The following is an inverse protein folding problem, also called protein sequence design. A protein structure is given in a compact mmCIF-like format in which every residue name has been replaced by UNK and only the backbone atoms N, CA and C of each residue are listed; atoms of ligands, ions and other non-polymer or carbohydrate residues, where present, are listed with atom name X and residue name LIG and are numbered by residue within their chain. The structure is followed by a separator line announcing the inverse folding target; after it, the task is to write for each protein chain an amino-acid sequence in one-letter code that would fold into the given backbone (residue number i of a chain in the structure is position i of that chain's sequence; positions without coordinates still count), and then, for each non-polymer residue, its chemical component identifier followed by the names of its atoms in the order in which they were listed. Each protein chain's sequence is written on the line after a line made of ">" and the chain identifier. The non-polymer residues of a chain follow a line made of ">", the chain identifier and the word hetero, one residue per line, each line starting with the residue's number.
data_IF_203213621419
#
_entry.id   IF_203213621419
#
_cell.length_a   1.000
_cell.length_b   1.000
_cell.length_c   1.000
_cell.angle_alpha   90.00
_cell.angle_beta   90.00
_cell.angle_gamma   90.00
#
_symmetry.space_group_name_H-M   'P 1'
#
loop_
_entity.id
_entity.type
_entity.pdbx_description
1 polymer ?
#
# COMPACT_ATOMS: atom_id res chain seq x y z
N UNK A 1 -1.03 4.80 -17.49
CA UNK A 1 -1.99 3.38 -17.74
C UNK A 1 -1.65 2.80 -19.42
N UNK A 2 -1.48 3.72 -20.03
CA UNK A 2 -0.63 3.16 -21.41
C UNK A 2 -0.13 1.99 -22.08
N UNK A 3 0.88 1.40 -20.61
CA UNK A 3 1.45 0.41 -20.83
C UNK A 3 0.91 -0.98 -20.29
N UNK A 4 -0.48 -1.16 -19.94
CA UNK A 4 -1.44 -2.00 -19.58
C UNK A 4 -1.62 -2.73 -20.94
N UNK A 5 -2.05 -3.90 -20.43
CA UNK A 5 -2.07 -4.82 -21.40
C UNK A 5 -3.86 -5.04 -21.59
N UNK A 6 -4.14 -5.56 -22.64
CA UNK A 6 -5.91 -5.51 -22.98
C UNK A 6 -6.07 -7.00 -22.04
N UNK A 7 -5.05 -7.86 -22.25
CA UNK A 7 -5.42 -9.42 -21.26
C UNK A 7 -5.81 -9.65 -20.20
N UNK A 8 -5.45 -8.44 -18.84
CA UNK A 8 -5.24 -8.10 -17.42
C UNK A 8 -6.77 -7.52 -17.47
N UNK A 9 -7.17 -8.59 -16.46
CA UNK A 9 -8.24 -8.06 -15.63
C UNK A 9 -8.61 -6.91 -14.64
N UNK A 10 -7.11 -6.89 -13.74
CA UNK A 10 -6.88 -6.27 -13.07
C UNK A 10 -5.50 -5.31 -13.06
N UNK A 11 -5.96 -4.30 -12.20
CA UNK A 11 -4.18 -3.40 -11.88
C UNK A 11 -3.76 -3.30 -10.49
N UNK A 12 -2.53 -3.53 -9.64
CA UNK A 12 -2.36 -3.09 -8.73
C UNK A 12 -1.34 -2.19 -8.85
N UNK A 13 -1.72 -0.73 -7.99
CA UNK A 13 -0.73 0.39 -7.72
C UNK A 13 -0.07 0.27 -6.62
N UNK A 14 1.42 -0.01 -6.17
CA UNK A 14 1.99 -0.25 -5.23
C UNK A 14 2.89 1.03 -5.11
N UNK A 15 3.06 1.44 -3.63
CA UNK A 15 4.40 2.16 -3.51
C UNK A 15 5.64 1.77 -3.26
N UNK A 16 6.45 2.36 -4.24
CA UNK A 16 7.47 1.36 -4.46
C UNK A 16 8.66 1.71 -2.83
N UNK A 17 8.36 2.60 -1.92
CA UNK A 17 8.44 2.88 -0.52
C UNK A 17 7.80 2.17 0.40
N UNK A 18 7.10 0.71 0.02
CA UNK A 18 6.83 0.39 1.09
C UNK A 18 7.30 -1.55 0.70
N UNK A 19 8.50 -1.20 0.91
CA UNK A 19 9.10 -2.70 0.28
C UNK A 19 8.49 -4.43 1.90
N UNK A 20 8.11 -3.95 2.60
CA UNK A 20 7.37 -4.56 3.43
C UNK A 20 6.63 -5.73 3.29
N UNK A 21 5.41 -5.31 1.95
CA UNK A 21 4.56 -6.17 1.58
C UNK A 21 5.03 -7.87 1.56
N UNK A 22 3.67 -8.56 1.82
CA UNK A 22 4.09 -10.03 1.94
C UNK A 22 2.60 -10.40 1.23
N UNK A 23 3.50 -11.56 0.32
CA UNK A 23 2.10 -12.23 -0.30
C UNK A 23 0.43 -12.92 0.18
N UNK A 24 0.52 -12.64 1.47
CA UNK A 24 -0.84 -12.86 2.03
C UNK A 24 -1.65 -11.69 1.81
N UNK A 25 -1.11 -10.49 2.34
CA UNK A 25 -1.97 -9.15 2.07
C UNK A 25 -2.20 -9.43 0.84
N UNK A 26 -1.31 -9.41 -0.40
CA UNK A 26 -1.48 -8.83 -1.36
C UNK A 26 -2.51 -10.04 -2.07
N UNK A 27 -2.57 -10.86 -1.65
CA UNK A 27 -3.57 -12.49 -2.12
C UNK A 27 -5.26 -11.63 -1.41
N UNK A 28 -5.24 -10.79 -0.12
CA UNK A 28 -6.43 -10.63 0.72
C UNK A 28 -7.14 -9.81 -0.29
N UNK A 29 -5.94 -9.01 -0.84
CA UNK A 29 -6.65 -7.68 -1.33
C UNK A 29 -7.11 -7.48 -2.96
N UNK A 30 -6.23 -8.42 -3.49
CA UNK A 30 -6.85 -9.10 -4.49
C UNK A 30 -8.20 -9.75 -4.70
N UNK A 31 -7.91 -10.70 -3.38
CA UNK A 31 -9.24 -11.47 -3.64
C UNK A 31 -10.72 -10.48 -3.52
N UNK A 32 -10.67 -8.98 -2.37
CA UNK A 32 -11.44 -8.55 -2.13
C UNK A 32 -11.63 -7.17 -3.71
N UNK A 33 -10.90 -7.38 -4.43
CA UNK A 33 -10.87 -6.07 -5.80
C UNK A 33 -12.11 -7.29 -6.80
N UNK A 34 -11.82 -8.98 -6.48
CA UNK A 34 -12.52 -9.23 -7.71
C UNK A 34 -13.65 -9.94 -6.57
N UNK A 35 -13.94 -9.71 -5.55
CA UNK A 35 -15.75 -9.32 -5.35
C UNK A 35 -16.05 -8.26 -5.35
N UNK A 36 -15.62 -7.48 -5.30
CA UNK A 36 -15.58 -5.65 -5.10
C UNK A 36 -15.51 -4.56 -6.20
N UNK A 37 -14.58 -4.94 -7.32
CA UNK A 37 -13.92 -4.51 -8.39
C UNK A 37 -13.11 -3.41 -7.68
N UNK A 38 -12.95 -2.78 -7.09
CA UNK A 38 -12.33 -2.10 -6.34
C UNK A 38 -11.42 -2.34 -4.67
N UNK A 39 -10.44 -2.38 -4.47
CA UNK A 39 -10.02 -2.40 -2.68
C UNK A 39 -8.36 -1.96 -2.72
N UNK A 40 -8.88 -1.52 -1.55
CA UNK A 40 -7.57 -1.20 -0.54
C UNK A 40 -7.17 -1.53 0.55
N UNK A 41 -5.74 -1.49 1.03
CA UNK A 41 -5.39 -1.85 2.52
C UNK A 41 -5.48 -0.47 3.31
N UNK A 42 -6.13 -0.66 4.40
CA UNK A 42 -6.21 0.39 5.41
C UNK A 42 -6.20 0.17 6.83
N UNK A 43 -5.51 0.60 7.54
CA UNK A 43 -5.55 0.76 9.27
C UNK A 43 -5.97 1.97 9.99
N UNK A 44 -6.71 2.15 10.76
CA UNK A 44 -6.99 2.72 11.84
C UNK A 44 -6.37 3.70 12.33
N UNK A 45 -6.56 4.97 12.38
CA UNK A 45 -5.64 5.94 12.75
C UNK A 45 -5.82 6.01 14.27
N UNK A 46 -4.51 5.50 14.62
CA UNK A 46 -4.86 5.25 16.52
C UNK A 46 -4.06 6.46 17.36
N UNK A 47 -3.89 7.35 16.60
CA UNK A 47 -3.12 8.84 17.17
C UNK A 47 -3.62 9.94 17.30
N UNK A 48 -3.91 10.42 18.00
CA UNK A 48 -4.99 11.80 17.99
C UNK A 48 -4.48 12.80 16.81
N UNK A 49 -5.15 13.09 15.80
CA UNK A 49 -5.01 14.22 14.96
C UNK A 49 -5.23 15.84 15.25
N UNK A 50 -4.29 16.40 14.83
CA UNK A 50 -4.23 18.07 14.75
C UNK A 50 -4.16 18.44 13.81
N UNK A 51 -5.15 19.57 13.26
CA UNK A 51 -5.14 20.97 12.83
C UNK A 51 -3.80 21.94 12.98
N UNK A 52 -2.71 22.22 12.23
CA UNK A 52 -1.81 22.83 12.74
C UNK A 52 -1.77 24.13 12.15
N UNK A 53 -1.89 25.53 12.45
CA UNK A 53 -1.71 26.68 11.14
C UNK A 53 0.10 27.05 11.91
N UNK A 54 0.79 27.10 11.33
CA UNK A 54 2.55 27.64 11.49
C UNK A 54 2.87 26.73 13.01
N UNK A 55 3.01 26.95 14.22
CA UNK A 55 3.54 26.49 15.55
C UNK A 55 2.00 25.92 16.24
N UNK A 56 0.86 26.45 15.99
CA UNK A 56 -0.10 26.33 16.81
C UNK A 56 -1.36 25.49 16.54
N UNK A 57 -1.72 24.68 17.44
CA UNK A 57 -2.82 23.93 17.16
C UNK A 57 -4.10 24.72 16.82
N UNK A 58 -4.61 24.86 15.86
CA UNK A 58 -6.28 25.38 15.79
C UNK A 58 -7.64 24.52 15.81
N UNK A 59 -6.88 23.02 15.62
CA UNK A 59 -8.49 21.97 16.07
C UNK A 59 -7.74 20.60 16.55
N UNK A 60 -8.85 19.85 16.71
CA UNK A 60 -8.37 18.53 17.09
C UNK A 60 -9.01 17.25 16.45
N UNK A 61 -9.02 16.84 15.18
CA UNK A 61 -9.86 15.97 14.31
C UNK A 61 -10.11 14.66 14.70
N UNK A 62 -11.66 14.48 14.77
CA UNK A 62 -12.06 12.94 15.36
C UNK A 62 -11.64 12.20 14.70
N UNK A 63 -10.81 10.78 15.24
CA UNK A 63 -10.14 9.66 14.28
C UNK A 63 -11.61 8.81 14.24
N UNK A 64 -12.84 8.93 14.50
CA UNK A 64 -13.38 8.20 14.23
C UNK A 64 -14.05 7.79 12.71
N UNK A 65 -13.37 6.64 12.73
CA UNK A 65 -14.05 6.23 11.19
C UNK A 65 -12.96 6.59 10.15
N UNK A 66 -11.48 7.43 10.58
CA UNK A 66 -10.59 7.38 10.14
C UNK A 66 -9.36 6.31 9.51
N UNK A 67 -9.13 6.56 8.49
CA UNK A 67 -8.34 5.45 8.34
C UNK A 67 -7.01 5.85 7.52
N UNK A 68 -5.43 5.14 7.64
CA UNK A 68 -4.83 5.56 6.92
C UNK A 68 -4.62 4.67 6.10
N UNK A 69 -4.85 5.17 4.69
CA UNK A 69 -4.86 4.08 3.46
C UNK A 69 -3.02 3.41 3.46
N UNK A 70 -3.18 2.67 2.35
CA UNK A 70 -1.75 1.61 2.11
C UNK A 70 -2.18 1.30 0.56
N UNK A 71 -0.60 0.72 0.40
CA UNK A 71 -0.49 0.02 -0.36
C UNK A 71 -0.17 -1.41 -0.90
N UNK A 72 -0.57 -2.19 -1.66
CA UNK A 72 -0.93 -1.80 -3.13
C UNK A 72 -2.50 -1.96 -3.11
N UNK A 73 -3.26 -1.38 -3.90
CA UNK A 73 -4.23 -0.82 -4.16
C UNK A 73 -4.90 -1.27 -5.60
N UNK A 74 -5.91 -2.09 -5.72
CA UNK A 74 -6.47 -2.82 -6.37
C UNK A 74 -7.43 -2.43 -6.98
N UNK A 75 -7.55 -2.73 -8.41
CA UNK A 75 -8.47 -1.80 -8.84
C UNK A 75 -9.16 -2.96 -10.78
N UNK A 76 -10.36 -3.43 -10.68
CA UNK A 76 -10.85 -3.96 -12.07
C UNK A 76 -9.94 -2.91 -12.83
N UNK A 77 -9.42 -3.62 -14.10
CA UNK A 77 -8.36 -2.79 -15.06
C UNK A 77 -9.66 -1.48 -15.45
N UNK A 78 -10.75 -2.10 -16.31
CA UNK A 78 -11.42 -0.92 -17.07
C UNK A 78 -12.06 0.28 -15.81
N UNK A 79 -12.51 -0.11 -14.94
CA UNK A 79 -12.54 0.71 -13.83
C UNK A 79 -11.59 1.63 -13.33
N UNK A 80 -10.43 1.53 -13.60
CA UNK A 80 -9.16 2.17 -13.04
C UNK A 80 -8.72 3.25 -14.38
N UNK A 81 -9.04 2.59 -15.46
CA UNK A 81 -8.55 3.52 -16.87
C UNK A 81 -9.35 4.10 -17.09
N UNK A 82 -11.13 4.03 -16.35
CA UNK A 82 -12.17 5.35 -17.05
C UNK A 82 -11.96 6.37 -15.59
N UNK A 83 -11.44 5.56 -14.47
CA UNK A 83 -11.08 6.96 -13.21
C UNK A 83 -9.91 7.96 -13.60
N UNK A 84 -9.18 7.53 -14.47
CA UNK A 84 -8.14 8.40 -14.80
C UNK A 84 -8.52 8.73 -16.51
N UNK A 85 -9.28 8.27 -17.27
CA UNK A 85 -10.13 9.31 -18.43
C UNK A 85 -11.01 10.32 -17.88
N UNK A 86 -10.91 10.23 -16.72
CA UNK A 86 -12.05 11.82 -16.42
C UNK A 86 -11.85 12.13 -14.85
N UNK A 87 -10.21 11.60 -14.88
CA UNK A 87 -9.37 12.41 -13.79
C UNK A 87 -9.50 14.55 -14.02
N UNK A 88 -9.52 14.82 -15.31
CA UNK A 88 -9.47 16.03 -15.61
C UNK A 88 -7.78 16.89 -15.35
N UNK A 89 -8.56 18.22 -14.29
CA UNK A 89 -7.78 18.95 -13.33
C UNK A 89 -7.50 18.29 -12.05
N UNK A 90 -8.08 16.82 -11.89
CA UNK A 90 -8.26 16.57 -10.47
C UNK A 90 -6.68 15.72 -9.84
N UNK A 91 -6.04 16.78 -8.75
CA UNK A 91 -4.88 16.38 -8.23
C UNK A 91 -5.30 15.19 -7.37
N UNK A 92 -5.04 13.51 -7.77
CA UNK A 92 -5.22 12.44 -6.94
C UNK A 92 -4.14 12.73 -5.81
N UNK A 93 -4.64 12.19 -4.42
CA UNK A 93 -4.20 11.53 -3.50
C UNK A 93 -3.35 10.27 -3.74
N UNK A 94 -4.31 9.66 -4.22
CA UNK A 94 -3.90 8.21 -4.36
C UNK A 94 -4.95 7.48 -5.65
N UNK A 95 -4.68 6.20 -5.63
CA UNK A 95 -5.48 5.92 -7.05
C UNK A 95 -7.28 5.63 -6.73
N UNK A 96 -7.29 5.55 -5.54
CA UNK A 96 -8.80 5.01 -5.03
C UNK A 96 -10.03 6.52 -5.10
N UNK A 97 -8.95 7.52 -5.08
CA UNK A 97 -9.84 9.34 -4.68
C UNK A 97 -9.91 9.13 -6.18
N UNK A 98 -9.80 8.83 -7.58
CA UNK A 98 -10.16 8.48 -8.58
C UNK A 98 -11.34 8.04 -8.75
N UNK A 99 -11.56 6.74 -7.75
CA UNK A 99 -12.88 5.66 -8.21
C UNK A 99 -13.31 6.53 -7.60
N UNK A 100 -13.48 6.68 -6.19
CA UNK A 100 -14.47 7.52 -5.26
C UNK A 100 -14.58 8.49 -6.25
N UNK A 101 -14.28 9.50 -6.65
CA UNK A 101 -14.71 10.94 -7.33
C UNK A 101 -15.87 10.08 -8.21
N UNK A 102 -15.87 8.93 -8.96
CA UNK A 102 -16.72 8.81 -9.81
C UNK A 102 -18.22 7.87 -9.40
N UNK A 103 -17.95 7.97 -7.88
CA UNK A 103 -19.37 7.66 -7.05
C UNK A 103 -19.43 5.97 -7.15
N UNK A 104 -18.05 5.49 -7.59
CA UNK A 104 -17.68 4.02 -7.10
C UNK A 104 -17.24 3.21 -5.57
N UNK A 105 -18.07 2.74 -5.36
CA UNK A 105 -17.01 2.20 -3.84
C UNK A 105 -16.02 1.31 -3.91
N UNK A 106 -15.29 1.96 -3.20
CA UNK A 106 -14.08 0.83 -2.68
C UNK A 106 -13.91 0.34 -1.23
N UNK A 107 -13.70 -0.60 -1.51
CA UNK A 107 -13.39 -1.56 -0.41
C UNK A 107 -12.08 -1.72 0.45
N UNK A 108 -12.85 -1.60 1.77
CA UNK A 108 -11.29 -1.44 2.83
C UNK A 108 -10.98 -3.12 3.07
N UNK A 109 -9.69 -3.43 3.01
CA UNK A 109 -9.33 -4.36 3.41
C UNK A 109 -8.44 -4.18 4.32
N UNK A 110 -8.07 -4.72 5.90
CA UNK A 110 -7.88 -4.30 7.11
C UNK A 110 -6.10 -4.69 6.48
N UNK A 111 -5.52 -3.59 6.49
CA UNK A 111 -4.12 -3.69 6.36
C UNK A 111 -3.04 -3.49 7.81
N UNK A 112 -1.91 -3.59 7.60
CA UNK A 112 -1.06 -4.10 8.52
C UNK A 112 0.06 -2.91 9.48
N UNK A 113 0.21 -1.96 10.48
CA UNK A 113 1.20 -1.65 10.33
C UNK A 113 3.00 -1.64 10.53
N UNK A 114 2.52 -2.91 9.89
CA UNK A 114 3.95 -3.48 9.31
C UNK A 114 4.27 -3.30 7.93
N UNK A 115 3.32 -3.13 6.94
CA UNK A 115 3.13 -2.41 5.92
C UNK A 115 3.61 -0.46 5.78
N UNK A 116 4.83 -0.45 6.40
CA UNK A 116 5.35 0.78 6.75
C UNK A 116 5.53 1.70 5.05
N UNK A 117 5.63 2.95 4.95
CA UNK A 117 6.25 3.60 4.01
C UNK A 117 7.31 4.41 4.46
N UNK A 118 8.74 4.02 3.88
CA UNK A 118 10.00 4.38 3.99
C UNK A 118 9.92 5.85 3.11
N UNK A 119 9.69 6.78 3.98
CA UNK A 119 10.04 8.38 3.73
C UNK A 119 11.16 9.28 4.71
N UNK A 120 11.84 8.33 5.54
CA UNK A 120 12.64 9.32 6.18
C UNK A 120 14.12 7.99 6.71
N UNK A 121 15.29 8.54 6.88
CA UNK A 121 15.93 6.90 7.78
C UNK A 121 16.09 6.39 8.86
N UNK A 122 14.71 6.88 9.79
CA UNK A 122 14.61 6.49 11.08
C UNK A 122 13.34 5.49 10.46
N UNK A 123 12.81 6.06 9.57
CA UNK A 123 11.76 4.75 8.85
C UNK A 123 12.52 3.18 8.27
N UNK A 124 13.64 3.76 7.46
CA UNK A 124 14.76 2.55 7.27
C UNK A 124 14.79 1.72 8.16
N UNK A 125 15.34 2.32 9.60
CA UNK A 125 15.84 1.42 10.50
C UNK A 125 14.69 0.72 10.92
N UNK A 126 13.68 1.14 11.40
CA UNK A 126 12.14 0.61 11.82
C UNK A 126 11.74 -0.27 10.77
N UNK A 127 12.31 -0.71 8.95
CA UNK A 127 11.43 -1.55 8.15
C UNK A 127 13.17 -2.55 8.34
N UNK A 128 13.94 -2.44 8.42
CA UNK A 128 15.08 -3.57 8.91
C UNK A 128 14.71 -4.21 9.84
N UNK A 129 14.14 -3.47 11.44
CA UNK A 129 14.10 -4.45 12.15
C UNK A 129 12.39 -5.14 12.22
N UNK A 130 11.60 -4.62 11.25
CA UNK A 130 10.44 -5.50 11.04
C UNK A 130 10.76 -6.80 10.16
N UNK A 131 12.11 -6.54 9.21
CA UNK A 131 11.77 -7.49 8.30
C UNK A 131 11.63 -9.35 9.34
N UNK A 132 12.14 -9.43 10.25
CA UNK A 132 12.29 -10.44 10.89
C UNK A 132 10.66 -11.10 11.96
N UNK A 133 9.89 -9.82 11.37
CA UNK A 133 8.73 -10.21 12.26
C UNK A 133 7.60 -10.06 11.48
N UNK A 134 7.66 -10.52 9.78
CA UNK A 134 6.93 -10.31 8.81
C UNK A 134 6.62 -11.98 9.15
N UNK A 135 5.48 -12.16 8.52
CA UNK A 135 4.89 -13.35 8.13
C UNK A 135 5.57 -14.08 7.08
N UNK A 136 6.29 -15.37 7.58
CA UNK A 136 6.87 -16.39 6.66
C UNK A 136 5.93 -16.97 5.74
N UNK A 137 6.34 -17.11 4.18
CA UNK A 137 5.67 -17.91 3.37
C UNK A 137 5.47 -19.24 3.73
N UNK A 138 4.54 -20.19 3.77
CA UNK A 138 4.24 -21.37 4.48
C UNK A 138 5.35 -21.78 2.92
N UNK A 139 6.48 -22.51 2.62
CA UNK A 139 6.88 -23.07 1.80
C UNK A 139 7.96 -22.60 1.28
N UNK A 140 8.62 -21.44 1.17
CA UNK A 140 9.98 -21.15 1.15
C UNK A 140 11.00 -21.77 1.72
N UNK A 141 11.03 -21.73 2.68
CA UNK A 141 12.27 -22.81 3.47
C UNK A 141 12.52 -23.89 2.62
N UNK A 142 12.06 -24.43 1.74
CA UNK A 142 12.52 -25.37 1.39
C UNK A 142 13.29 -24.88 0.30
N UNK A 143 13.39 -24.06 -0.55
CA UNK A 143 14.06 -23.12 -1.33
C UNK A 143 15.44 -22.55 -0.47
N UNK A 144 15.02 -22.42 0.42
CA UNK A 144 16.23 -21.44 1.28
C UNK A 144 17.57 -22.34 1.36
N UNK A 145 17.31 -23.48 2.09
CA UNK A 145 18.19 -24.43 1.92
C UNK A 145 18.85 -24.88 0.92
N UNK A 146 18.95 -24.59 -0.31
CA UNK A 146 19.47 -25.08 -1.61
C UNK A 146 20.49 -24.08 -2.00
N UNK A 147 20.61 -22.69 -1.33
CA UNK A 147 21.31 -21.73 -2.38
C UNK A 147 22.02 -21.33 -0.55
N UNK A 148 22.74 -21.79 0.45
CA UNK A 148 24.05 -20.83 0.74
C UNK A 148 24.88 -20.25 -0.43
N UNK A 149 25.04 -19.27 -1.06
CA UNK A 149 25.72 -18.13 -1.14
C UNK A 149 25.46 -17.06 -2.33
N UNK A 150 25.96 -15.97 -2.02
CA UNK A 150 26.42 -15.03 -2.78
C UNK A 150 24.84 -13.88 -3.37
N UNK A 151 24.80 -12.97 -2.69
CA UNK A 151 24.28 -11.18 -3.18
C UNK A 151 24.28 -10.52 -2.00
N UNK A 152 24.27 -10.42 -0.50
CA UNK A 152 23.68 -9.44 -0.09
C UNK A 152 25.11 -8.37 0.69
N UNK A 153 25.96 -8.65 0.51
CA UNK A 153 27.53 -8.34 1.03
C UNK A 153 28.01 -7.20 0.71
N UNK A 154 27.25 -6.65 -0.35
CA UNK A 154 27.20 -5.40 -1.50
C UNK A 154 26.48 -4.29 -0.62
N UNK A 155 25.87 -4.53 0.12
CA UNK A 155 24.84 -3.40 0.82
C UNK A 155 25.56 -3.18 2.36
N UNK A 156 26.04 -3.71 2.93
CA UNK A 156 26.99 -3.55 4.58
C UNK A 156 27.95 -3.24 4.22
N UNK A 157 28.76 -2.66 3.00
CA UNK A 157 30.16 -2.50 2.72
C UNK A 157 30.29 -1.34 2.27
N UNK A 158 29.34 0.22 2.60
CA UNK A 158 29.59 1.38 2.19
C UNK A 158 29.80 1.97 3.25
N UNK A 159 31.18 1.95 3.21
CA UNK A 159 31.69 2.79 4.57
C UNK A 159 31.73 4.05 4.16
#
# INVERSE_FOLDING_TARGET
>A
LTVVKSNIDFVAVHDAARPLVVKQWIDDIFQAAIDHEAAIPAIPVASTLKRVDGNAITDTVSCDGLFAAQTPQVFRRELILEAYAQRNDFEATDESSLVERMGHPVHVVMGSPMNIKITTQEDLKIAAALLSLLPKEKGLDALATSKKDDGLDWLLAGK
#
